data_IF_742488124023
#
_entry.id   IF_742488124023
#
_cell.length_a   1.000
_cell.length_b   1.000
_cell.length_c   1.000
_cell.angle_alpha   90.00
_cell.angle_beta   90.00
_cell.angle_gamma   90.00
#
_symmetry.space_group_name_H-M   'P 1'
#
loop_
_entity.id
_entity.type
_entity.pdbx_description
1 polymer ?
#
# COMPACT_ATOMS: atom_id res chain seq x y z
N UNK A 1 -3.40 5.13 -27.34
CA UNK A 1 -4.99 4.96 -27.59
C UNK A 1 -5.35 6.18 -28.34
N UNK A 2 -5.71 5.36 -29.57
CA UNK A 2 -6.41 6.58 -31.05
C UNK A 2 -7.88 7.62 -30.29
N UNK A 3 -7.87 8.59 -30.51
CA UNK A 3 -9.43 9.23 -30.03
C UNK A 3 -10.47 8.54 -30.53
N UNK A 4 -10.67 7.76 -31.70
CA UNK A 4 -11.46 7.03 -32.27
C UNK A 4 -11.80 5.66 -31.42
N UNK A 5 -10.94 5.40 -30.65
CA UNK A 5 -11.38 3.88 -29.67
C UNK A 5 -11.63 3.97 -27.91
N UNK A 6 -11.94 5.61 -27.82
CA UNK A 6 -11.84 5.72 -26.35
C UNK A 6 -13.03 5.93 -26.23
N UNK A 7 -14.06 6.14 -25.22
CA UNK A 7 -15.25 6.22 -24.25
C UNK A 7 -15.92 5.91 -25.25
N UNK A 8 -17.14 6.67 -25.82
CA UNK A 8 -18.47 5.66 -26.46
C UNK A 8 -17.82 5.46 -28.08
N UNK A 9 -16.98 5.66 -28.02
CA UNK A 9 -16.22 5.17 -29.93
C UNK A 9 -15.91 3.69 -29.02
N UNK A 10 -15.15 3.12 -27.79
CA UNK A 10 -14.68 1.94 -27.89
C UNK A 10 -16.22 0.92 -27.97
N UNK A 11 -15.41 -0.43 -28.61
CA UNK A 11 -16.71 -1.15 -29.39
C UNK A 11 -17.57 -2.41 -27.87
N UNK A 12 -16.77 -1.81 -26.59
CA UNK A 12 -17.09 -2.53 -25.52
C UNK A 12 -17.69 -1.45 -24.94
N UNK A 13 -18.13 0.04 -25.36
CA UNK A 13 -18.81 0.58 -24.73
C UNK A 13 -20.22 0.47 -24.67
N UNK A 14 -20.95 0.51 -23.25
CA UNK A 14 -22.18 -0.20 -22.99
C UNK A 14 -22.38 -1.92 -22.69
N UNK A 15 -21.66 -2.49 -23.32
CA UNK A 15 -21.80 -4.02 -22.67
C UNK A 15 -21.24 -3.99 -21.75
N UNK A 16 -22.02 -5.28 -20.92
CA UNK A 16 -21.84 -6.36 -19.73
C UNK A 16 -21.19 -7.67 -19.89
N UNK A 17 -20.49 -8.07 -19.02
CA UNK A 17 -19.65 -9.32 -19.03
C UNK A 17 -20.31 -10.37 -18.93
N UNK A 18 -20.55 -11.64 -19.41
CA UNK A 18 -21.38 -12.58 -18.69
C UNK A 18 -20.96 -13.26 -17.84
N UNK A 19 -21.59 -13.69 -16.72
CA UNK A 19 -21.16 -14.25 -15.92
C UNK A 19 -20.31 -15.33 -16.18
N UNK A 20 -20.16 -15.92 -16.78
CA UNK A 20 -18.98 -17.15 -17.14
C UNK A 20 -17.56 -16.29 -17.31
N UNK A 21 -17.99 -15.28 -18.21
CA UNK A 21 -16.51 -14.40 -18.21
C UNK A 21 -16.15 -13.90 -17.11
N UNK A 22 -17.11 -13.30 -16.44
CA UNK A 22 -16.05 -12.93 -14.83
C UNK A 22 -15.87 -13.69 -14.15
N UNK A 23 -16.44 -14.83 -14.06
CA UNK A 23 -15.71 -16.48 -13.69
C UNK A 23 -14.38 -16.43 -13.61
N UNK A 24 -14.27 -16.72 -15.59
CA UNK A 24 -13.30 -17.08 -16.03
C UNK A 24 -11.92 -15.73 -15.55
N UNK A 25 -12.34 -14.44 -15.35
CA UNK A 25 -11.58 -13.23 -14.93
C UNK A 25 -11.05 -12.93 -13.54
N UNK A 26 -12.04 -14.30 -12.85
CA UNK A 26 -11.75 -14.18 -11.03
C UNK A 26 -11.14 -15.32 -11.07
N UNK A 27 -10.74 -16.29 -11.98
CA UNK A 27 -9.72 -17.71 -11.95
C UNK A 27 -8.11 -17.05 -12.27
N UNK A 28 -8.89 -16.37 -13.36
CA UNK A 28 -7.04 -15.79 -14.00
C UNK A 28 -6.61 -14.90 -13.25
N UNK A 29 -7.24 -14.10 -11.88
CA UNK A 29 -6.42 -13.31 -11.06
C UNK A 29 -6.25 -13.93 -10.02
N UNK A 30 -6.67 -15.08 -9.62
CA UNK A 30 -6.21 -15.96 -8.03
C UNK A 30 -4.85 -16.55 -8.42
N UNK A 31 -5.26 -17.68 -9.93
CA UNK A 31 -3.53 -17.83 -10.30
C UNK A 31 -2.86 -17.23 -11.06
N UNK A 32 -2.49 -16.24 -10.77
CA UNK A 32 -1.55 -14.74 -11.26
C UNK A 32 -0.31 -15.48 -10.80
N UNK A 33 0.85 -15.95 -11.62
CA UNK A 33 1.79 -16.02 -11.18
C UNK A 33 2.80 -14.95 -10.98
N UNK A 34 2.56 -13.68 -11.00
CA UNK A 34 2.74 -12.42 -10.39
C UNK A 34 2.34 -11.62 -9.48
N UNK A 35 2.20 -11.82 -8.42
CA UNK A 35 1.40 -11.01 -7.36
C UNK A 35 1.75 -9.50 -7.42
N UNK A 36 0.91 -8.99 -7.02
CA UNK A 36 0.86 -7.55 -6.80
C UNK A 36 2.04 -7.33 -5.77
N UNK A 37 3.05 -6.85 -6.12
CA UNK A 37 3.80 -6.48 -4.79
C UNK A 37 3.41 -5.56 -3.81
N UNK A 38 3.94 -6.16 -2.32
CA UNK A 38 3.40 -5.02 -1.20
C UNK A 38 3.43 -4.44 -0.84
N UNK A 39 3.07 -3.61 -0.26
CA UNK A 39 3.57 -2.54 0.40
C UNK A 39 4.81 -2.04 0.93
N UNK A 40 5.08 -1.08 1.41
CA UNK A 40 6.28 -1.34 2.30
C UNK A 40 6.15 -1.88 3.89
N UNK A 41 6.71 -2.67 4.74
CA UNK A 41 6.86 -3.57 5.47
C UNK A 41 6.56 -2.07 6.96
N UNK A 42 6.22 -1.84 7.79
CA UNK A 42 6.71 -0.75 8.54
C UNK A 42 6.55 -1.86 10.25
N UNK A 43 7.17 -1.30 11.16
CA UNK A 43 7.35 -2.03 12.45
C UNK A 43 6.65 -0.62 13.66
N UNK A 44 6.02 -1.02 14.38
CA UNK A 44 5.43 0.43 15.07
C UNK A 44 5.56 -0.19 16.57
N UNK A 45 6.29 -0.08 16.94
CA UNK A 45 7.17 0.29 18.85
C UNK A 45 6.10 1.29 19.61
N UNK A 46 5.46 0.79 20.35
CA UNK A 46 4.42 1.82 21.04
C UNK A 46 6.01 1.98 22.52
N UNK A 47 5.85 2.63 22.89
CA UNK A 47 6.98 3.24 24.14
C UNK A 47 6.14 3.29 25.18
N UNK A 48 4.98 3.52 25.64
CA UNK A 48 3.60 3.19 26.63
C UNK A 48 4.09 1.61 27.07
N UNK A 49 3.39 0.82 26.17
CA UNK A 49 3.36 -0.88 26.22
C UNK A 49 4.58 -1.62 25.96
N UNK A 50 5.88 -1.05 25.42
CA UNK A 50 6.44 -1.62 25.17
C UNK A 50 6.05 -2.80 23.94
N UNK A 51 5.32 -2.75 23.00
CA UNK A 51 4.84 -3.52 21.98
C UNK A 51 5.54 -3.15 21.00
N UNK A 52 5.95 -4.16 20.25
CA UNK A 52 6.09 -4.20 18.59
C UNK A 52 5.13 -5.05 17.87
N UNK A 53 4.67 -3.85 17.08
CA UNK A 53 3.32 -4.67 16.02
C UNK A 53 4.30 -4.29 14.39
N UNK A 54 4.19 -5.30 13.70
CA UNK A 54 4.49 -5.52 12.19
C UNK A 54 3.44 -5.25 11.45
N UNK A 55 3.55 -4.47 10.22
CA UNK A 55 2.46 -4.14 9.49
C UNK A 55 3.13 -4.56 7.84
N UNK A 56 2.46 -5.46 7.26
CA UNK A 56 2.50 -5.38 5.71
C UNK A 56 2.85 -4.03 4.73
N UNK A 57 2.15 -3.17 5.05
CA UNK A 57 2.14 -1.90 4.59
C UNK A 57 1.91 -0.58 5.34
N UNK A 58 2.16 0.96 4.85
CA UNK A 58 2.18 1.66 5.75
C UNK A 58 0.83 2.21 5.70
N UNK A 59 -0.05 1.82 5.04
CA UNK A 59 -1.87 1.90 4.95
C UNK A 59 -2.22 1.17 6.11
N UNK A 60 -1.66 -0.12 6.19
CA UNK A 60 -2.52 -0.88 7.49
C UNK A 60 -1.80 -0.08 8.82
N UNK A 61 -0.25 0.07 8.84
CA UNK A 61 0.24 0.89 9.72
C UNK A 61 -0.38 2.31 10.47
N UNK A 62 -0.73 3.10 9.25
CA UNK A 62 -1.05 4.78 9.48
C UNK A 62 -2.60 4.25 10.02
N UNK A 63 -3.76 3.28 9.73
CA UNK A 63 -5.08 2.64 10.53
C UNK A 63 -4.68 2.35 11.55
N UNK A 64 -3.72 1.67 12.19
CA UNK A 64 -4.10 1.08 13.50
C UNK A 64 -3.38 2.02 14.73
N UNK A 65 -2.87 3.15 14.23
CA UNK A 65 -2.36 4.57 14.81
C UNK A 65 -2.78 5.68 15.06
N UNK A 66 -4.35 5.36 14.44
CA UNK A 66 -5.21 6.86 13.48
C UNK A 66 -4.61 7.99 13.04
N UNK A 67 -3.35 7.91 12.17
CA UNK A 67 -3.05 8.85 11.43
C UNK A 67 -3.48 8.44 9.85
N UNK A 68 -3.01 9.73 9.11
CA UNK A 68 -2.63 9.35 7.71
C UNK A 68 -1.47 9.11 6.88
N UNK A 69 -1.92 7.97 5.78
CA UNK A 69 -0.37 7.87 5.11
C UNK A 69 0.60 9.00 4.76
N UNK A 70 0.04 10.08 4.35
CA UNK A 70 1.17 10.79 4.15
C UNK A 70 1.57 11.36 5.52
N UNK A 71 1.50 11.24 6.33
CA UNK A 71 1.81 12.19 7.95
C UNK A 71 3.30 10.77 7.76
N UNK A 72 3.13 9.69 7.69
CA UNK A 72 4.00 8.45 7.77
C UNK A 72 5.13 8.26 6.48
N UNK A 73 4.38 8.39 5.60
CA UNK A 73 5.78 8.95 4.32
C UNK A 73 6.51 10.19 4.83
N UNK A 74 6.23 11.03 5.03
CA UNK A 74 6.82 12.67 5.15
C UNK A 74 7.31 12.16 6.47
N UNK A 75 7.49 11.72 7.58
CA UNK A 75 8.07 10.76 8.57
C UNK A 75 9.55 10.44 8.22
N UNK A 76 9.37 9.27 7.24
CA UNK A 76 10.05 8.50 6.47
C UNK A 76 11.20 9.11 6.00
N UNK A 77 10.74 10.03 5.21
CA UNK A 77 11.90 11.50 4.69
C UNK A 77 12.68 11.84 5.71
N UNK A 78 12.04 12.32 6.48
CA UNK A 78 12.81 13.07 7.41
C UNK A 78 13.37 12.45 8.34
N UNK A 79 13.04 10.70 8.81
CA UNK A 79 14.11 10.27 9.46
C UNK A 79 15.55 9.82 8.72
N UNK A 80 15.42 9.29 7.74
CA UNK A 80 16.13 9.85 6.35
C UNK A 80 17.14 10.62 6.52
N UNK A 81 16.57 11.85 6.25
CA UNK A 81 17.28 13.06 6.01
C UNK A 81 18.60 13.82 7.28
N UNK A 82 17.91 13.11 8.94
CA UNK A 82 18.37 13.63 9.74
C UNK A 82 19.41 12.02 10.50
N UNK A 83 18.95 11.35 10.21
CA UNK A 83 19.06 10.45 10.58
C UNK A 83 19.02 9.91 11.68
N UNK A 84 18.06 10.22 12.40
CA UNK A 84 17.33 9.80 13.98
C UNK A 84 16.15 9.73 13.95
N UNK A 85 15.86 8.66 14.59
CA UNK A 85 14.50 8.37 14.95
C UNK A 85 13.86 8.86 16.22
N UNK A 86 13.32 9.35 15.73
CA UNK A 86 12.01 10.78 16.74
C UNK A 86 10.65 9.70 17.43
N UNK A 87 10.19 9.93 18.42
CA UNK A 87 8.99 9.33 19.07
C UNK A 87 7.54 10.27 18.10
N UNK A 88 7.04 9.27 17.78
CA UNK A 88 5.76 10.01 16.46
C UNK A 88 4.27 10.33 17.72
N UNK A 89 4.09 11.76 17.35
CA UNK A 89 3.20 11.88 19.03
C UNK A 89 3.30 11.31 20.10
N UNK A 90 5.01 11.54 20.50
CA UNK A 90 5.14 11.47 21.64
C UNK A 90 5.06 9.93 22.13
N UNK A 91 5.04 8.88 20.95
CA UNK A 91 4.46 7.34 21.57
C UNK A 91 4.89 6.35 20.86
N UNK A 92 5.19 6.55 19.45
CA UNK A 92 5.61 5.41 18.49
C UNK A 92 6.95 5.78 17.60
N UNK A 93 7.60 4.82 18.10
CA UNK A 93 8.66 4.78 17.32
C UNK A 93 8.55 3.70 16.16
N UNK A 94 8.95 4.39 14.82
CA UNK A 94 8.19 3.83 13.75
C UNK A 94 9.41 3.47 12.69
N UNK A 95 9.30 2.45 12.13
CA UNK A 95 10.53 1.71 11.23
C UNK A 95 10.06 1.39 10.27
N UNK A 96 10.56 2.04 8.91
CA UNK A 96 10.52 1.54 7.99
C UNK A 96 11.36 0.34 7.23
N UNK A 97 10.84 -0.96 6.82
CA UNK A 97 11.60 -1.50 5.81
C UNK A 97 11.28 -2.01 4.38
N UNK A 98 12.26 -0.54 3.92
CA UNK A 98 12.61 -1.14 2.31
C UNK A 98 13.47 -1.92 2.01
N UNK A 99 13.22 -2.71 1.45
CA UNK A 99 14.19 -3.71 1.02
C UNK A 99 15.18 -2.46 -0.17
N UNK A 100 16.33 -2.48 0.46
CA UNK A 100 17.58 -1.49 -0.36
C UNK A 100 17.60 -2.15 -1.95
N UNK A 101 17.65 -1.34 -2.75
CA UNK A 101 17.58 -1.90 -4.07
C UNK A 101 18.97 -2.57 -4.05
N UNK A 102 19.33 -3.55 -4.52
CA UNK A 102 20.02 -4.62 -4.92
C UNK A 102 20.36 -3.92 -6.43
#
# INVERSE_FOLDING_TARGET
>A
MSESRKGINNNFYGKKHTAEALNSLVNAALNRSKLSKPGVEVEITDLDTKLTTSYESIRKAAKAINSDIKSLSRREKSQLEKGINTPYRGKYIIVFKRSSPA
#
